data_IF_423145171946
#
_entry.id   IF_423145171946
#
_cell.length_a   1.000
_cell.length_b   1.000
_cell.length_c   1.000
_cell.angle_alpha   90.00
_cell.angle_beta   90.00
_cell.angle_gamma   90.00
#
_symmetry.space_group_name_H-M   'P 1'
#
loop_
_entity.id
_entity.type
_entity.pdbx_description
1 polymer ?
#
# COMPACT_ATOMS: atom_id res chain seq x y z
N UNK A 1 -16.51 7.71 11.84
CA UNK A 1 -17.21 6.72 10.71
C UNK A 1 -17.56 5.39 10.97
N UNK A 2 -18.92 5.14 11.62
CA UNK A 2 -19.58 4.06 12.49
C UNK A 2 -20.23 3.36 11.54
N UNK A 3 -21.24 3.84 10.98
CA UNK A 3 -22.06 3.25 9.77
C UNK A 3 -22.34 3.15 8.66
N UNK A 4 -23.11 2.92 7.99
CA UNK A 4 -23.16 2.72 6.66
C UNK A 4 -23.81 4.27 6.27
N UNK A 5 -24.88 4.92 7.22
CA UNK A 5 -25.13 6.41 6.48
C UNK A 5 -23.92 6.85 6.82
N UNK A 6 -23.08 7.26 8.02
CA UNK A 6 -21.92 7.74 8.21
C UNK A 6 -20.63 7.54 7.04
N UNK A 7 -20.53 6.72 6.09
CA UNK A 7 -20.08 6.69 5.09
C UNK A 7 -20.72 7.02 3.65
N UNK A 8 -22.09 6.98 3.68
CA UNK A 8 -22.66 7.62 2.24
C UNK A 8 -22.28 9.28 2.43
N UNK A 9 -22.53 10.09 3.95
CA UNK A 9 -22.30 11.40 4.28
C UNK A 9 -21.07 11.56 3.74
N UNK A 10 -20.00 10.96 4.71
CA UNK A 10 -18.55 11.39 3.87
C UNK A 10 -18.11 11.19 2.59
N UNK A 11 -18.55 10.43 2.03
CA UNK A 11 -18.38 10.55 0.52
C UNK A 11 -19.47 12.04 -0.52
N UNK A 12 -20.15 12.30 0.06
CA UNK A 12 -21.23 12.97 -0.12
C UNK A 12 -20.56 14.08 0.24
N UNK A 13 -20.65 14.33 1.42
CA UNK A 13 -20.09 15.88 1.67
C UNK A 13 -18.54 16.19 1.82
N UNK A 14 -17.66 15.30 2.07
CA UNK A 14 -16.31 15.40 2.26
C UNK A 14 -15.36 14.31 1.16
N UNK A 15 -15.88 13.63 0.24
CA UNK A 15 -14.85 12.90 -0.51
C UNK A 15 -15.06 13.89 -1.78
N UNK A 16 -16.46 13.38 -2.17
CA UNK A 16 -17.26 14.19 -3.89
C UNK A 16 -16.60 15.24 -4.10
N UNK A 17 -16.53 16.64 -2.82
CA UNK A 17 -15.93 17.89 -3.15
C UNK A 17 -14.42 18.46 -3.47
N UNK A 18 -13.81 17.21 -2.48
CA UNK A 18 -11.86 17.06 -2.33
C UNK A 18 -11.51 16.64 -3.64
N UNK A 19 -12.02 15.72 -4.25
CA UNK A 19 -11.90 15.11 -5.68
C UNK A 19 -12.39 15.79 -6.60
N UNK A 20 -13.27 16.32 -7.10
CA UNK A 20 -13.66 16.69 -7.87
C UNK A 20 -13.95 18.26 -8.32
N UNK A 21 -13.86 18.77 -9.64
CA UNK A 21 -13.90 20.17 -10.20
C UNK A 21 -15.08 20.72 -9.66
N UNK A 22 -14.78 21.40 -8.48
CA UNK A 22 -15.44 22.61 -8.12
C UNK A 22 -15.92 23.05 -9.57
N UNK A 23 -17.71 23.84 -9.61
CA UNK A 23 -17.27 24.67 -10.74
C UNK A 23 -16.66 26.51 -10.59
N UNK A 24 -15.70 26.50 -10.81
CA UNK A 24 -15.18 27.76 -10.68
C UNK A 24 -16.11 28.42 -11.94
N UNK A 25 -16.85 29.61 -11.86
CA UNK A 25 -17.27 30.30 -12.84
C UNK A 25 -16.40 31.31 -13.23
N UNK A 26 -16.21 30.66 -14.46
CA UNK A 26 -15.10 31.66 -15.37
C UNK A 26 -15.66 33.21 -15.00
N UNK A 27 -14.55 33.91 -14.29
CA UNK A 27 -13.77 35.00 -14.83
C UNK A 27 -12.64 35.13 -14.34
N UNK A 28 -11.76 34.20 -15.62
CA UNK A 28 -10.74 35.14 -16.05
C UNK A 28 -10.33 33.92 -17.24
N UNK A 29 -9.99 34.34 -18.64
CA UNK A 29 -9.99 33.15 -19.49
C UNK A 29 -8.02 33.09 -19.28
N UNK A 30 -7.80 32.42 -18.82
CA UNK A 30 -6.14 31.81 -19.38
C UNK A 30 -6.89 29.82 -19.60
N UNK A 31 -6.67 29.75 -20.67
CA UNK A 31 -6.34 28.69 -21.54
C UNK A 31 -5.64 27.46 -20.63
N UNK A 32 -5.87 27.14 -19.41
CA UNK A 32 -5.10 25.86 -19.27
C UNK A 32 -5.87 24.86 -19.65
N UNK A 33 -5.06 24.07 -20.64
CA UNK A 33 -5.51 22.68 -21.82
C UNK A 33 -5.36 21.86 -19.98
N UNK A 34 -6.66 21.34 -19.65
CA UNK A 34 -6.59 20.08 -18.73
C UNK A 34 -7.47 20.17 -18.00
N UNK A 35 -8.57 19.06 -17.82
CA UNK A 35 -9.61 19.33 -17.15
C UNK A 35 -9.43 18.11 -15.59
N UNK A 36 -8.76 19.12 -14.88
CA UNK A 36 -7.34 18.61 -13.79
C UNK A 36 -8.39 19.03 -12.52
N UNK A 37 -8.55 18.51 -11.69
CA UNK A 37 -9.60 18.40 -10.59
C UNK A 37 -8.11 18.83 -9.78
N UNK A 38 -8.14 20.45 -8.62
CA UNK A 38 -7.54 21.00 -7.84
C UNK A 38 -8.05 20.37 -6.75
N UNK A 39 -7.48 19.37 -5.73
CA UNK A 39 -7.57 18.39 -4.84
C UNK A 39 -7.37 19.70 -3.24
N UNK A 40 -6.20 20.23 -3.78
CA UNK A 40 -5.91 21.49 -2.85
C UNK A 40 -5.58 22.65 -3.88
N UNK A 41 -5.10 24.16 -3.29
CA UNK A 41 -5.23 25.11 -4.02
C UNK A 41 -3.66 24.84 -5.15
N UNK A 42 -2.48 23.85 -5.21
CA UNK A 42 -1.66 23.36 -5.59
C UNK A 42 -1.58 21.75 -5.86
N UNK A 43 -2.60 20.78 -5.51
CA UNK A 43 -2.11 19.18 -5.86
C UNK A 43 -3.37 19.03 -6.80
N UNK A 44 -3.45 18.66 -7.17
CA UNK A 44 -3.92 18.06 -8.65
C UNK A 44 -4.31 16.69 -8.93
N UNK A 45 -5.98 16.01 -9.12
CA UNK A 45 -6.17 14.55 -9.48
C UNK A 45 -5.76 13.93 -10.98
N UNK A 46 -5.56 12.97 -10.17
CA UNK A 46 -4.93 12.40 -12.00
C UNK A 46 -5.83 11.39 -12.43
N UNK A 47 -6.76 11.34 -13.45
CA UNK A 47 -7.70 10.56 -14.13
C UNK A 47 -9.20 10.89 -12.62
N UNK A 48 -10.16 10.21 -12.86
CA UNK A 48 -11.10 10.12 -12.19
C UNK A 48 -10.79 8.59 -10.92
N UNK A 49 -11.22 9.30 -9.78
CA UNK A 49 -11.63 8.15 -8.80
C UNK A 49 -12.13 7.15 -8.52
N UNK A 50 -12.03 6.00 -8.26
CA UNK A 50 -12.45 4.88 -8.45
C UNK A 50 -12.96 4.43 -7.21
N UNK A 51 -13.94 3.77 -7.01
CA UNK A 51 -15.01 3.38 -6.21
C UNK A 51 -15.03 1.41 -6.17
N UNK A 52 -14.23 0.64 -5.88
CA UNK A 52 -14.84 -0.98 -6.01
C UNK A 52 -15.24 -1.34 -4.44
N UNK A 53 -16.14 -2.23 -4.94
CA UNK A 53 -17.30 -3.35 -3.72
C UNK A 53 -16.77 -4.88 -3.88
N UNK A 54 -17.04 -4.94 -2.62
CA UNK A 54 -16.92 -6.22 -2.87
C UNK A 54 -17.88 -6.88 -1.80
N UNK A 55 -18.80 -8.32 -1.91
CA UNK A 55 -20.16 -8.98 -1.69
C UNK A 55 -19.81 -10.37 -1.55
N UNK A 56 -20.84 -10.81 -0.27
CA UNK A 56 -20.96 -12.03 -0.20
C UNK A 56 -22.58 -12.67 -0.75
N UNK A 57 -22.16 -13.87 -0.83
CA UNK A 57 -23.98 -14.49 -0.76
C UNK A 57 -24.46 -14.78 0.13
N UNK A 58 -25.92 -14.29 -0.21
CA UNK A 58 -27.27 -14.51 0.91
C UNK A 58 -27.17 -15.97 1.74
N UNK A 59 -26.64 -16.84 0.75
CA UNK A 59 -26.67 -18.16 1.67
C UNK A 59 -25.20 -18.80 1.89
N UNK A 60 -24.66 -17.79 2.63
CA UNK A 60 -23.15 -17.87 3.00
C UNK A 60 -22.74 -18.64 4.20
N UNK A 61 -23.98 -18.31 5.43
CA UNK A 61 -24.21 -18.94 6.57
C UNK A 61 -25.27 -19.74 6.57
N UNK A 62 -25.19 -20.93 7.42
CA UNK A 62 -26.21 -21.53 8.00
C UNK A 62 -27.15 -21.25 9.21
N UNK A 63 -28.40 -21.05 8.69
CA UNK A 63 -29.69 -20.43 10.01
C UNK A 63 -29.48 -21.58 10.91
N UNK A 64 -29.68 -21.70 12.29
CA UNK A 64 -30.39 -22.58 12.53
C UNK A 64 -32.08 -22.86 12.49
N UNK A 65 -32.21 -24.04 12.39
CA UNK A 65 -33.83 -24.33 12.08
C UNK A 65 -35.00 -23.49 12.57
N UNK A 66 -34.52 -23.36 13.99
CA UNK A 66 -35.04 -22.82 15.37
C UNK A 66 -35.46 -21.15 14.80
N UNK A 67 -34.67 -20.51 13.60
CA UNK A 67 -34.83 -19.04 13.30
C UNK A 67 -34.91 -18.81 12.28
N UNK A 68 -35.60 -19.84 11.45
CA UNK A 68 -35.49 -19.91 9.98
C UNK A 68 -36.37 -18.96 9.32
N UNK A 69 -37.39 -18.80 10.41
CA UNK A 69 -38.79 -18.27 9.96
C UNK A 69 -38.42 -16.43 10.17
N UNK A 70 -37.27 -16.14 10.87
CA UNK A 70 -37.15 -14.62 11.42
C UNK A 70 -35.74 -13.99 10.34
N UNK A 71 -35.05 -15.19 10.03
CA UNK A 71 -33.96 -14.66 9.23
C UNK A 71 -33.92 -15.38 7.95
N UNK A 72 -34.24 -15.14 7.05
CA UNK A 72 -34.06 -14.97 5.37
C UNK A 72 -33.22 -14.64 4.84
N UNK A 73 -32.10 -14.32 5.43
CA UNK A 73 -30.72 -13.18 5.15
C UNK A 73 -29.46 -13.96 6.07
N UNK A 74 -28.51 -14.64 5.55
CA UNK A 74 -27.16 -14.90 6.18
C UNK A 74 -25.90 -14.20 5.29
N UNK A 75 -25.30 -13.29 5.74
CA UNK A 75 -23.94 -12.95 5.79
C UNK A 75 -22.80 -13.46 6.69
N UNK A 76 -21.83 -14.15 6.10
CA UNK A 76 -20.88 -14.62 6.58
C UNK A 76 -19.38 -13.77 6.57
N UNK A 77 -18.52 -13.54 6.87
CA UNK A 77 -17.42 -12.83 6.71
C UNK A 77 -16.91 -13.23 5.35
N UNK A 78 -15.68 -12.27 4.57
CA UNK A 78 -15.25 -12.67 3.50
C UNK A 78 -14.87 -13.98 3.39
N UNK A 79 -15.20 -14.24 2.20
CA UNK A 79 -14.35 -15.38 2.13
C UNK A 79 -14.23 -15.80 -0.05
N UNK A 80 -13.19 -15.98 -0.27
CA UNK A 80 -13.01 -16.05 -1.99
C UNK A 80 -14.42 -17.16 -2.09
N UNK A 81 -15.01 -18.13 -1.47
CA UNK A 81 -15.89 -19.42 -1.88
C UNK A 81 -17.25 -18.90 -2.05
N UNK A 82 -17.79 -17.54 -1.05
CA UNK A 82 -18.82 -17.10 -0.83
C UNK A 82 -18.72 -15.83 -1.42
N UNK A 83 -18.11 -15.48 -2.39
CA UNK A 83 -18.29 -13.87 -3.62
C UNK A 83 -18.98 -13.97 -4.05
N UNK A 84 -20.04 -12.89 -3.93
CA UNK A 84 -21.25 -12.89 -4.96
C UNK A 84 -20.85 -12.43 -6.37
N UNK A 85 -20.90 -12.75 -7.38
CA UNK A 85 -20.39 -12.57 -8.34
C UNK A 85 -21.94 -12.26 -9.73
N UNK A 86 -22.98 -11.79 -9.00
CA UNK A 86 -24.08 -11.87 -9.89
C UNK A 86 -24.60 -10.62 -10.02
N UNK A 87 -25.06 -9.90 -10.67
CA UNK A 87 -25.50 -8.91 -10.83
C UNK A 87 -26.62 -8.61 -10.04
N UNK A 88 -26.68 -7.36 -9.29
CA UNK A 88 -27.56 -6.55 -8.21
C UNK A 88 -28.33 -5.78 -8.89
N UNK A 89 -29.00 -5.48 -8.09
CA UNK A 89 -29.96 -4.01 -8.32
C UNK A 89 -30.33 -3.70 -10.10
N UNK A 90 -30.16 -2.80 -10.75
CA UNK A 90 -30.93 -2.61 -11.97
C UNK A 90 -29.65 -2.53 -12.97
N UNK A 91 -29.52 -4.14 -13.80
CA UNK A 91 -29.06 -4.69 -14.05
C UNK A 91 -28.45 -4.51 -15.86
N UNK A 92 -28.68 -3.41 -15.99
CA UNK A 92 -28.71 -2.35 -17.11
C UNK A 92 -27.35 -1.76 -17.10
N UNK A 93 -26.88 -1.26 -15.81
CA UNK A 93 -25.75 -0.32 -15.26
C UNK A 93 -24.36 -1.27 -15.23
N UNK A 94 -23.62 -0.67 -15.61
CA UNK A 94 -22.39 -1.69 -15.43
C UNK A 94 -21.60 -1.54 -14.07
N UNK A 95 -21.99 -0.44 -12.94
CA UNK A 95 -21.69 -0.65 -11.39
C UNK A 95 -22.14 -1.46 -10.66
N UNK A 96 -23.35 -2.08 -11.43
CA UNK A 96 -24.14 -3.24 -10.89
C UNK A 96 -23.84 -4.33 -11.14
N UNK A 97 -23.11 -4.48 -12.59
CA UNK A 97 -22.11 -5.66 -12.69
C UNK A 97 -20.95 -6.31 -12.44
N UNK A 98 -20.98 -7.58 -11.67
CA UNK A 98 -19.65 -8.06 -11.28
C UNK A 98 -18.45 -7.99 -12.17
N UNK A 99 -17.19 -7.66 -12.22
CA UNK A 99 -16.34 -7.54 -13.32
C UNK A 99 -15.21 -8.62 -12.41
N UNK A 100 -14.85 -9.09 -13.47
CA UNK A 100 -13.34 -9.45 -13.40
C UNK A 100 -12.15 -8.19 -13.90
N UNK A 101 -10.79 -8.34 -12.57
CA UNK A 101 -10.06 -7.49 -13.67
C UNK A 101 -8.68 -7.73 -13.07
N UNK A 102 -7.80 -8.27 -13.80
CA UNK A 102 -6.35 -8.15 -13.68
C UNK A 102 -5.20 -7.23 -13.62
N UNK A 103 -6.00 -5.89 -13.37
CA UNK A 103 -5.64 -5.03 -13.24
C UNK A 103 -5.18 -4.56 -11.62
N UNK A 104 -5.98 -4.99 -10.68
CA UNK A 104 -5.86 -5.05 -8.83
C UNK A 104 -5.64 -6.11 -8.87
N UNK A 105 -4.55 -5.83 -7.42
CA UNK A 105 -4.07 -6.86 -6.48
C UNK A 105 -5.12 -8.10 -5.60
N UNK A 106 -4.99 -8.42 -4.84
CA UNK A 106 -5.48 -8.85 -3.48
C UNK A 106 -4.89 -7.83 -2.66
N UNK A 107 -5.84 -7.31 -2.15
CA UNK A 107 -5.65 -6.91 -0.60
C UNK A 107 -5.80 -7.27 0.75
N UNK A 108 -4.69 -7.45 1.57
CA UNK A 108 -4.72 -7.79 3.16
C UNK A 108 -5.54 -6.79 3.77
N UNK A 109 -6.79 -7.33 4.28
CA UNK A 109 -6.98 -6.33 5.00
C UNK A 109 -6.83 -6.18 6.70
N UNK A 110 -7.48 -5.90 7.46
CA UNK A 110 -7.81 -6.21 9.21
C UNK A 110 -8.40 -7.91 9.03
N UNK A 111 -9.71 -7.50 8.55
CA UNK A 111 -10.44 -8.38 9.01
C UNK A 111 -10.62 -9.70 8.00
N UNK A 112 -10.03 -9.37 6.29
CA UNK A 112 -10.06 -10.59 5.63
C UNK A 112 -9.24 -9.95 4.78
N UNK A 113 -8.85 -10.96 3.76
CA UNK A 113 -7.88 -11.00 2.24
C UNK A 113 -9.27 -11.01 1.41
N UNK A 114 -9.00 -10.15 0.38
CA UNK A 114 -10.00 -9.23 0.01
C UNK A 114 -9.26 -9.64 -1.55
N UNK A 115 -10.18 -9.79 -2.76
CA UNK A 115 -9.87 -10.59 -4.35
C UNK A 115 -10.45 -9.31 -5.17
N UNK A 116 -9.54 -9.12 -6.23
CA UNK A 116 -9.04 -7.70 -6.91
C UNK A 116 -10.77 -7.38 -7.42
N UNK A 117 -11.40 -9.27 -7.81
CA UNK A 117 -12.62 -7.78 -8.63
C UNK A 117 -13.37 -7.84 -7.70
N UNK A 118 -14.75 -7.55 -8.69
CA UNK A 118 -15.97 -6.77 -7.55
C UNK A 118 -16.89 -5.94 -8.46
N UNK A 119 -17.51 -5.10 -7.80
CA UNK A 119 -18.71 -4.50 -8.59
C UNK A 119 -17.52 -2.83 -8.18
N UNK A 120 -17.38 -2.20 -9.63
CA UNK A 120 -16.67 -1.10 -9.88
C UNK A 120 -17.20 0.27 -10.15
N UNK A 121 -17.66 1.25 -9.53
CA UNK A 121 -17.92 2.75 -10.23
C UNK A 121 -16.93 3.57 -10.25
N UNK A 122 -17.04 4.60 -11.45
CA UNK A 122 -16.12 5.81 -11.44
C UNK A 122 -16.36 6.77 -10.97
N UNK A 123 -15.93 8.05 -10.40
CA UNK A 123 -16.50 9.27 -9.77
C UNK A 123 -16.06 10.06 -11.09
N UNK A 124 -17.39 10.63 -11.17
CA UNK A 124 -17.32 12.16 -12.45
C UNK A 124 -16.33 12.97 -12.39
N UNK A 125 -15.68 13.38 -12.41
CA UNK A 125 -14.79 14.89 -12.84
C UNK A 125 -15.38 15.59 -12.16
N UNK A 126 -16.62 16.24 -13.08
CA UNK A 126 -17.14 17.32 -11.78
C UNK A 126 -18.41 16.74 -10.92
N UNK A 127 -18.24 18.15 -10.33
CA UNK A 127 -18.76 17.74 -9.01
C UNK A 127 -20.38 17.53 -8.93
N UNK A 128 -20.82 18.24 -9.68
CA UNK A 128 -22.64 17.81 -9.80
C UNK A 128 -23.11 16.49 -10.50
N UNK A 129 -22.38 15.84 -11.07
CA UNK A 129 -22.48 14.34 -11.67
C UNK A 129 -22.13 13.64 -10.82
N UNK A 130 -21.11 13.89 -9.89
CA UNK A 130 -20.72 12.94 -8.99
C UNK A 130 -21.70 12.85 -7.74
N UNK A 131 -22.14 14.07 -7.59
CA UNK A 131 -23.39 14.26 -6.18
C UNK A 131 -24.56 13.29 -6.90
N UNK A 132 -24.93 13.47 -8.20
CA UNK A 132 -26.04 13.10 -8.90
C UNK A 132 -25.52 11.29 -9.03
N UNK A 133 -24.73 10.62 -8.81
CA UNK A 133 -24.26 9.58 -9.16
C UNK A 133 -24.35 8.83 -7.74
N UNK A 134 -23.79 9.45 -6.62
CA UNK A 134 -23.33 9.06 -4.90
C UNK A 134 -24.91 8.80 -4.90
N UNK A 135 -26.12 10.08 -4.99
CA UNK A 135 -26.98 9.93 -4.23
C UNK A 135 -27.71 8.62 -5.09
N UNK A 136 -27.52 8.43 -6.41
CA UNK A 136 -28.30 7.26 -6.98
C UNK A 136 -27.76 5.62 -6.44
N UNK A 137 -26.82 5.76 -6.15
CA UNK A 137 -26.22 4.61 -5.37
C UNK A 137 -26.89 4.58 -4.41
N UNK A 138 -26.74 5.58 -3.26
CA UNK A 138 -27.20 5.53 -1.96
C UNK A 138 -28.64 5.16 -2.00
N UNK A 139 -29.75 5.86 -2.71
CA UNK A 139 -30.80 5.57 -2.81
C UNK A 139 -31.44 3.92 -3.71
N UNK A 140 -30.33 3.51 -4.22
CA UNK A 140 -30.55 2.16 -4.52
C UNK A 140 -29.99 0.96 -3.72
N UNK A 141 -29.26 1.57 -2.83
CA UNK A 141 -28.76 0.71 -1.81
C UNK A 141 -26.96 -0.19 -2.00
N UNK A 142 -26.89 0.59 -3.33
CA UNK A 142 -25.26 -0.25 -3.46
C UNK A 142 -24.72 -0.55 -2.19
N UNK A 143 -24.31 -0.07 -1.49
CA UNK A 143 -23.51 -0.63 -0.13
C UNK A 143 -24.93 -1.29 0.89
N UNK A 144 -24.77 -2.25 1.11
CA UNK A 144 -26.09 -2.96 1.79
C UNK A 144 -24.90 -4.11 2.93
N UNK A 145 -25.84 -4.51 3.27
CA UNK A 145 -25.61 -6.03 4.52
C UNK A 145 -24.63 -6.86 3.59
N UNK A 146 -24.55 -7.83 2.58
CA UNK A 146 -24.00 -8.37 1.76
C UNK A 146 -22.58 -7.46 1.71
N UNK A 147 -22.36 -6.03 1.84
CA UNK A 147 -21.21 -5.65 1.41
C UNK A 147 -19.83 -5.96 2.91
N UNK A 148 -18.74 -6.26 2.15
CA UNK A 148 -17.96 -6.36 2.46
C UNK A 148 -16.68 -4.91 2.98
N UNK A 149 -16.29 -5.43 1.88
CA UNK A 149 -15.42 -3.82 1.84
C UNK A 149 -15.63 -2.75 0.81
N UNK A 150 -15.10 -1.80 0.98
CA UNK A 150 -15.46 -0.54 -0.24
C UNK A 150 -14.10 -0.18 -0.29
N UNK A 151 -13.31 0.01 -1.60
CA UNK A 151 -12.51 0.64 -2.05
C UNK A 151 -12.52 2.02 -2.40
N UNK A 152 -11.76 2.54 -2.26
CA UNK A 152 -11.54 4.21 -3.33
C UNK A 152 -9.91 4.11 -3.30
N UNK A 153 -10.13 4.50 -4.63
CA UNK A 153 -8.58 4.35 -5.30
C UNK A 153 -8.67 5.44 -6.01
N UNK A 154 -7.65 6.95 -5.82
CA UNK A 154 -7.22 7.54 -6.47
C UNK A 154 -5.97 8.11 -6.35
N UNK A 155 -5.27 8.98 -7.49
CA UNK A 155 -4.34 9.24 -7.51
C UNK A 155 -4.11 10.92 -8.15
N UNK A 156 -2.95 11.61 -6.88
CA UNK A 156 -3.20 12.96 -6.76
C UNK A 156 -1.46 13.28 -6.85
N UNK A 157 -1.57 14.35 -7.73
CA UNK A 157 0.44 14.95 -8.27
C UNK A 157 0.20 16.36 -7.66
N UNK A 158 0.90 16.77 -6.72
CA UNK A 158 1.77 18.30 -6.54
C UNK A 158 2.97 18.70 -7.06
N UNK A 159 2.45 19.31 -8.11
CA UNK A 159 3.29 20.30 -8.96
C UNK A 159 4.58 21.31 -8.16
N UNK A 160 4.21 21.36 -6.67
CA UNK A 160 5.01 22.41 -6.24
C UNK A 160 6.00 21.52 -5.89
N UNK A 161 6.47 20.33 -5.88
CA UNK A 161 7.56 19.31 -4.60
C UNK A 161 7.47 18.15 -5.94
N UNK A 162 7.06 18.12 -7.20
CA UNK A 162 6.67 16.96 -8.01
C UNK A 162 6.69 15.84 -7.50
N UNK A 163 5.61 15.86 -6.77
CA UNK A 163 5.29 14.49 -5.42
C UNK A 163 3.84 13.68 -6.48
N UNK A 164 4.10 12.55 -7.16
CA UNK A 164 2.73 11.35 -7.12
C UNK A 164 2.47 10.95 -5.65
N UNK A 165 1.35 10.74 -5.84
CA UNK A 165 0.72 10.04 -4.55
C UNK A 165 -0.29 9.32 -4.83
N UNK A 166 -0.10 8.05 -4.78
CA UNK A 166 -1.55 7.09 -4.37
C UNK A 166 -2.08 7.33 -2.98
N UNK A 167 -3.71 7.02 -3.16
CA UNK A 167 -4.62 6.68 -2.42
C UNK A 167 -5.18 5.73 -1.88
N UNK A 168 -5.32 4.98 -1.28
CA UNK A 168 -6.26 3.68 -1.08
C UNK A 168 -6.80 3.84 -0.16
N UNK A 169 -8.28 4.11 0.03
CA UNK A 169 -9.30 4.52 1.30
C UNK A 169 -9.78 2.89 1.54
N UNK A 170 -9.78 1.90 2.43
CA UNK A 170 -10.60 0.96 2.40
C UNK A 170 -11.00 0.61 3.68
N UNK A 171 -13.10 0.87 3.36
CA UNK A 171 -13.50 0.86 4.66
C UNK A 171 -14.63 -0.98 4.38
N UNK A 172 -13.75 -1.61 5.66
CA UNK A 172 -14.31 -2.89 5.63
C UNK A 172 -16.21 -3.26 6.85
N UNK A 173 -16.87 -4.01 6.02
CA UNK A 173 -17.99 -3.98 6.58
C UNK A 173 -17.76 -5.34 7.25
N UNK A 174 -17.60 -5.84 8.85
CA UNK A 174 -17.41 -6.81 9.22
C UNK A 174 -19.15 -7.48 9.02
N UNK A 175 -19.41 -8.89 9.60
CA UNK A 175 -21.15 -9.15 9.71
C UNK A 175 -21.45 -8.53 10.48
N UNK A 176 -21.25 -8.53 11.21
CA UNK A 176 -21.51 -8.27 12.67
C UNK A 176 -22.04 -6.76 12.96
N UNK A 177 -21.99 -5.46 11.93
CA UNK A 177 -21.89 -4.53 11.70
C UNK A 177 -20.96 -3.63 11.59
N UNK A 178 -21.02 -2.47 11.47
CA UNK A 178 -20.61 -1.42 11.90
C UNK A 178 -19.40 -1.36 10.72
N UNK A 179 -18.64 -0.07 10.58
CA UNK A 179 -17.79 1.07 9.63
C UNK A 179 -16.31 0.24 10.16
N UNK A 180 -15.38 -0.46 9.25
CA UNK A 180 -13.59 -0.02 9.91
C UNK A 180 -12.75 0.53 8.71
N UNK A 181 -12.62 2.03 8.92
CA UNK A 181 -11.60 2.78 7.99
C UNK A 181 -10.41 2.15 8.20
N UNK A 182 -9.38 2.34 6.69
CA UNK A 182 -8.40 2.19 6.60
C UNK A 182 -7.73 2.91 5.27
N UNK A 183 -6.44 3.45 5.46
CA UNK A 183 -5.83 3.99 5.08
C UNK A 183 -4.52 3.67 4.15
N UNK A 184 -3.79 3.91 2.82
CA UNK A 184 -2.38 3.31 2.46
C UNK A 184 -2.64 4.69 1.25
N UNK A 185 -1.63 5.43 2.08
CA UNK A 185 -1.01 6.38 1.23
C UNK A 185 0.18 6.29 0.60
N UNK A 186 0.94 6.34 -0.57
CA UNK A 186 2.47 6.17 -1.02
C UNK A 186 2.71 7.49 -1.91
N UNK A 187 3.81 8.05 -1.50
CA UNK A 187 4.19 9.30 -2.26
C UNK A 187 4.89 9.03 -3.22
N UNK A 188 5.43 9.55 -3.66
CA UNK A 188 6.90 8.92 -5.17
C UNK A 188 7.62 10.63 -5.67
N UNK A 189 8.27 10.24 -6.07
CA UNK A 189 9.19 11.65 -6.84
C UNK A 189 8.90 10.93 -8.10
N UNK A 190 8.41 11.34 -9.38
CA UNK A 190 9.05 11.18 -10.63
C UNK A 190 10.02 11.51 -11.20
N UNK A 191 11.15 10.54 -11.21
CA UNK A 191 12.59 10.61 -11.96
C UNK A 191 12.34 11.08 -13.36
N UNK A 192 12.01 11.59 -13.89
CA UNK A 192 12.16 11.75 -15.19
C UNK A 192 13.26 11.27 -16.07
N UNK A 193 13.72 10.57 -16.95
CA UNK A 193 14.95 10.57 -17.86
C UNK A 193 15.59 12.01 -18.09
N UNK A 194 14.43 13.01 -18.54
CA UNK A 194 15.01 14.40 -18.85
C UNK A 194 15.67 14.65 -17.53
N UNK A 195 15.56 14.37 -16.48
CA UNK A 195 16.41 14.86 -15.21
C UNK A 195 17.65 14.56 -15.27
N UNK A 196 18.08 13.24 -15.36
CA UNK A 196 19.29 12.53 -15.54
C UNK A 196 20.22 13.19 -16.66
N UNK A 197 19.31 13.42 -17.83
CA UNK A 197 20.05 14.66 -18.75
C UNK A 197 20.11 15.69 -18.75
N UNK A 198 19.49 16.08 -17.87
CA UNK A 198 19.59 18.03 -17.38
C UNK A 198 20.14 18.25 -16.67
N UNK A 199 20.78 17.04 -15.99
CA UNK A 199 21.67 16.77 -14.49
C UNK A 199 22.98 17.18 -15.67
N UNK A 200 23.44 17.23 -16.72
CA UNK A 200 24.33 17.06 -17.27
C UNK A 200 24.17 18.55 -17.81
N UNK A 201 23.10 19.18 -18.94
CA UNK A 201 22.94 20.19 -19.07
C UNK A 201 22.85 21.38 -18.61
N UNK A 202 22.02 21.33 -17.05
CA UNK A 202 21.78 22.72 -16.30
C UNK A 202 22.98 21.68 -14.46
N UNK A 203 23.77 22.00 -14.18
CA UNK A 203 24.41 21.69 -13.30
C UNK A 203 24.11 22.63 -11.89
N UNK A 204 22.85 22.61 -11.20
CA UNK A 204 22.94 23.34 -9.99
C UNK A 204 23.90 21.96 -9.21
N UNK A 205 24.54 23.43 -8.28
CA UNK A 205 25.36 22.44 -7.31
C UNK A 205 24.80 21.41 -6.09
N UNK A 206 23.72 21.80 -6.22
CA UNK A 206 22.77 20.50 -6.01
C UNK A 206 22.60 18.93 -6.03
N UNK A 207 22.71 19.14 -7.82
CA UNK A 207 22.48 18.12 -8.82
C UNK A 207 24.14 17.57 -8.98
N UNK A 208 24.92 18.55 -8.85
CA UNK A 208 26.28 17.43 -9.08
C UNK A 208 26.63 17.07 -7.70
N UNK A 209 26.39 17.70 -6.66
CA UNK A 209 26.45 16.49 -5.50
C UNK A 209 26.35 15.34 -5.23
N UNK A 210 24.82 15.50 -5.62
CA UNK A 210 24.14 14.18 -5.82
C UNK A 210 24.41 12.90 -6.82
N UNK A 211 25.52 13.65 -8.04
CA UNK A 211 25.92 12.87 -8.99
C UNK A 211 26.82 12.19 -8.21
N UNK A 212 28.07 12.93 -7.44
CA UNK A 212 29.31 12.32 -7.28
C UNK A 212 28.98 11.39 -5.71
N UNK A 213 28.08 11.88 -4.63
CA UNK A 213 27.68 10.88 -3.95
C UNK A 213 26.84 9.60 -4.56
N UNK A 214 26.13 9.60 -5.74
CA UNK A 214 25.68 8.42 -6.86
C UNK A 214 26.89 7.61 -6.83
N UNK A 215 27.96 7.99 -7.97
CA UNK A 215 28.91 7.64 -8.58
C UNK A 215 29.94 6.56 -6.75
N UNK A 216 29.99 7.22 -5.94
CA UNK A 216 30.82 6.83 -4.51
C UNK A 216 29.99 5.88 -4.01
N UNK A 217 28.65 6.04 -3.88
CA UNK A 217 27.81 5.17 -3.11
C UNK A 217 28.08 3.62 -4.29
N UNK A 218 27.56 3.68 -5.54
CA UNK A 218 27.59 2.49 -6.49
C UNK A 218 29.17 1.97 -6.21
N UNK A 219 30.47 2.75 -6.63
CA UNK A 219 32.08 2.44 -6.32
C UNK A 219 31.99 1.23 -4.94
N UNK A 220 31.01 2.34 -3.72
CA UNK A 220 31.30 1.10 -2.58
C UNK A 220 30.52 -0.44 -2.73
N UNK A 221 29.57 0.07 -2.93
CA UNK A 221 28.49 -1.45 -3.95
C UNK A 221 29.38 -2.01 -4.35
N UNK A 222 30.14 -2.20 -4.75
CA UNK A 222 31.07 -2.61 -6.23
C UNK A 222 32.14 -2.87 -5.56
N UNK A 223 32.87 -2.46 -4.87
CA UNK A 223 34.31 -2.85 -3.55
C UNK A 223 33.37 -3.41 -2.92
N UNK A 224 32.49 -3.55 -2.06
CA UNK A 224 31.87 -4.65 -1.03
C UNK A 224 31.48 -5.86 -1.78
N UNK A 225 30.67 -5.45 -2.91
CA UNK A 225 30.32 -7.35 -4.06
C UNK A 225 31.52 -7.89 -4.16
N UNK A 226 32.93 -7.18 -4.40
CA UNK A 226 33.80 -7.92 -4.48
C UNK A 226 35.00 -8.65 -2.93
N UNK A 227 34.78 -7.96 -2.31
CA UNK A 227 35.13 -8.64 -0.78
C UNK A 227 34.18 -9.82 -0.93
N UNK A 228 32.84 -9.68 -0.62
CA UNK A 228 32.33 -10.65 -0.34
C UNK A 228 32.05 -11.83 -1.39
N UNK A 229 32.23 -12.09 -2.41
CA UNK A 229 32.51 -12.60 -3.55
C UNK A 229 33.87 -13.27 -3.55
N UNK A 230 34.54 -12.89 -3.22
CA UNK A 230 36.18 -13.65 -3.05
C UNK A 230 36.00 -14.46 -1.67
N UNK A 231 35.48 -13.88 -0.43
CA UNK A 231 35.54 -14.57 0.97
C UNK A 231 34.85 -15.93 0.78
N UNK A 232 33.73 -15.39 -0.05
CA UNK A 232 32.93 -16.78 -0.36
C UNK A 232 33.39 -17.69 -1.29
N UNK A 233 34.01 -17.51 -2.49
CA UNK A 233 34.92 -17.89 -3.02
C UNK A 233 35.64 -19.16 -2.38
N UNK A 234 36.95 -18.42 -1.41
CA UNK A 234 38.24 -18.95 -0.91
C UNK A 234 37.81 -19.90 0.59
N UNK A 235 36.96 -19.49 1.23
CA UNK A 235 36.18 -19.87 1.98
C UNK A 235 34.88 -21.23 2.08
N UNK A 236 34.16 -20.56 1.01
CA UNK A 236 33.09 -21.48 0.85
C UNK A 236 32.11 -21.49 1.46
N UNK A 237 31.44 -22.37 1.45
CA UNK A 237 30.08 -22.62 2.41
C UNK A 237 30.48 -22.27 3.95
N UNK A 238 31.92 -22.61 4.18
CA UNK A 238 32.13 -21.96 5.96
C UNK A 238 32.15 -20.68 6.18
N UNK A 239 32.48 -19.77 5.23
CA UNK A 239 32.15 -18.81 5.22
C UNK A 239 30.12 -17.95 5.75
N UNK A 240 29.32 -18.95 4.86
CA UNK A 240 27.87 -18.88 5.14
C UNK A 240 27.22 -19.62 6.51
N UNK A 241 28.65 -20.45 7.21
CA UNK A 241 28.31 -21.06 8.57
C UNK A 241 28.37 -19.88 9.69
N UNK A 242 29.08 -19.10 9.36
CA UNK A 242 29.57 -17.65 10.21
C UNK A 242 28.33 -16.84 10.31
N UNK A 243 28.59 -16.11 11.73
CA UNK A 243 27.19 -15.39 11.59
C UNK A 243 27.04 -14.60 10.94
N UNK A 244 29.21 -13.31 10.98
CA UNK A 244 29.34 -12.49 9.90
C UNK A 244 29.24 -12.68 8.69
N UNK A 245 29.51 -13.90 8.26
CA UNK A 245 29.27 -14.36 6.81
C UNK A 245 27.92 -13.98 6.24
N UNK A 246 27.31 -14.58 7.05
CA UNK A 246 25.56 -14.74 6.73
C UNK A 246 25.05 -13.70 7.21
N UNK A 247 25.90 -12.38 7.81
CA UNK A 247 24.79 -10.98 7.85
C UNK A 247 25.07 -10.62 6.36
N UNK A 248 27.04 -10.70 5.67
CA UNK A 248 27.46 -9.79 4.71
C UNK A 248 26.59 -10.93 3.90
N UNK A 249 26.52 -11.68 3.15
CA UNK A 249 25.47 -12.19 2.46
C UNK A 249 24.16 -11.55 2.00
N UNK A 250 23.44 -11.99 3.12
CA UNK A 250 22.11 -11.02 3.48
C UNK A 250 21.62 -9.43 3.16
N UNK A 251 22.62 -8.78 3.51
CA UNK A 251 23.23 -7.35 3.23
C UNK A 251 23.12 -7.25 1.98
N UNK A 252 24.13 -8.00 1.39
CA UNK A 252 24.59 -8.02 -0.39
C UNK A 252 23.35 -8.16 -0.85
N UNK A 253 22.77 -9.60 -0.85
CA UNK A 253 21.06 -9.46 -1.05
C UNK A 253 20.37 -8.55 -1.11
N UNK A 254 20.27 -8.14 -0.39
CA UNK A 254 19.15 -7.01 -0.23
C UNK A 254 19.75 -6.03 -0.90
N UNK A 255 20.51 -5.52 -0.90
CA UNK A 255 21.22 -4.30 -2.02
C UNK A 255 21.13 -4.84 -3.12
N UNK A 256 21.20 -5.79 -3.84
CA UNK A 256 20.72 -6.62 -5.25
C UNK A 256 19.68 -6.35 -5.26
N UNK A 257 18.44 -6.57 -4.56
CA UNK A 257 17.00 -6.99 -4.43
C UNK A 257 16.23 -5.08 -3.99
N UNK A 258 16.85 -4.48 -2.88
CA UNK A 258 16.43 -3.30 -3.22
C UNK A 258 16.90 -2.45 -4.68
N UNK A 259 17.92 -2.68 -5.34
CA UNK A 259 18.33 -1.85 -6.61
C UNK A 259 17.44 -2.36 -7.65
N UNK A 260 17.29 -3.82 -7.77
CA UNK A 260 15.85 -4.11 -8.18
C UNK A 260 14.84 -3.80 -8.48
N UNK A 261 14.13 -3.52 -7.32
CA UNK A 261 12.73 -3.10 -6.78
C UNK A 261 12.79 -1.43 -6.89
N UNK A 262 13.73 -0.53 -7.02
CA UNK A 262 14.27 1.02 -7.35
C UNK A 262 13.59 0.62 -9.15
N UNK A 263 14.37 -0.23 -9.73
CA UNK A 263 14.43 -0.29 -10.72
C UNK A 263 12.77 -0.17 -11.52
N UNK A 264 12.38 -1.43 -10.93
CA UNK A 264 11.04 -1.10 -10.99
C UNK A 264 9.92 -0.46 -10.59
N UNK A 265 10.25 -0.13 -9.60
CA UNK A 265 9.37 1.40 -9.32
C UNK A 265 9.78 2.27 -10.39
N UNK A 266 10.95 2.56 -10.77
CA UNK A 266 10.83 3.92 -11.48
C UNK A 266 10.58 3.31 -12.95
N UNK A 267 11.02 2.20 -13.44
CA UNK A 267 9.87 1.35 -15.04
C UNK A 267 8.60 2.00 -15.04
N UNK A 268 8.36 1.45 -13.74
CA UNK A 268 6.65 1.25 -13.83
C UNK A 268 5.72 2.78 -13.86
N UNK A 269 6.42 3.44 -12.86
CA UNK A 269 6.28 5.03 -12.87
C UNK A 269 6.45 5.64 -13.66
N UNK A 270 7.28 5.59 -14.71
CA UNK A 270 7.21 6.35 -16.15
C UNK A 270 6.64 6.02 -17.25
N UNK A 271 6.01 4.53 -17.21
CA UNK A 271 5.28 3.94 -18.26
C UNK A 271 3.69 4.42 -17.47
N UNK A 272 3.49 4.76 -16.30
CA UNK A 272 2.07 5.23 -16.21
C UNK A 272 2.11 6.55 -16.75
N UNK A 273 3.08 7.46 -16.49
CA UNK A 273 2.91 8.62 -16.43
C UNK A 273 2.98 9.13 -18.21
N UNK A 274 3.71 8.09 -18.95
CA UNK A 274 3.40 8.58 -20.49
C UNK A 274 2.35 8.29 -20.78
N UNK A 275 1.48 7.32 -20.52
CA UNK A 275 0.01 6.83 -20.58
C UNK A 275 -0.76 7.98 -20.20
N UNK A 276 -0.39 8.74 -19.32
CA UNK A 276 -1.40 9.67 -18.60
C UNK A 276 -1.10 11.15 -19.10
N UNK A 277 0.12 11.27 -19.47
CA UNK A 277 0.24 12.61 -20.55
C UNK A 277 0.24 12.38 -21.85
N UNK A 278 0.02 11.27 -22.53
CA UNK A 278 -0.47 11.37 -23.98
C UNK A 278 -2.01 11.34 -24.13
N UNK A 279 -3.13 11.27 -23.08
CA UNK A 279 -4.11 11.60 -23.15
C UNK A 279 -4.87 10.84 -23.24
N UNK A 280 -4.76 9.16 -24.04
CA UNK A 280 -4.92 8.20 -24.19
C UNK A 280 -5.84 7.49 -22.95
N UNK A 281 -5.38 7.82 -21.74
CA UNK A 281 -6.65 6.89 -20.64
C UNK A 281 -6.85 8.13 -19.61
N UNK A 282 -7.05 9.22 -20.21
CA UNK A 282 -7.43 9.99 -19.05
C UNK A 282 -8.69 9.67 -18.54
N UNK A 283 -10.03 8.91 -19.34
CA UNK A 283 -10.97 9.06 -18.93
C UNK A 283 -11.32 7.31 -18.48
N UNK A 284 -9.90 6.98 -17.89
CA UNK A 284 -9.65 5.25 -17.48
C UNK A 284 -9.22 5.53 -16.45
N UNK A 285 -9.66 5.05 -15.35
CA UNK A 285 -9.14 5.17 -14.18
C UNK A 285 -7.92 3.78 -13.81
N UNK A 286 -6.44 4.91 -13.52
CA UNK A 286 -5.19 3.58 -13.33
C UNK A 286 -5.47 2.95 -12.39
N UNK A 287 -5.19 1.43 -11.89
CA UNK A 287 -4.89 0.86 -10.50
C UNK A 287 -3.66 1.37 -9.92
N UNK A 288 -3.75 1.89 -9.00
CA UNK A 288 -2.67 2.43 -7.80
C UNK A 288 -2.06 1.34 -6.96
N UNK A 289 -2.99 -0.25 -6.84
CA UNK A 289 -2.68 -1.28 -6.27
C UNK A 289 -1.28 -1.57 -6.27
N UNK A 290 -0.75 -1.71 -7.89
CA UNK A 290 0.50 -1.81 -7.97
C UNK A 290 1.68 -0.92 -7.61
N UNK A 291 1.68 -0.01 -7.79
CA UNK A 291 2.78 0.97 -7.56
C UNK A 291 2.24 0.79 -6.01
N UNK A 292 1.36 1.01 -5.08
CA UNK A 292 1.24 0.53 -3.36
C UNK A 292 2.31 -0.33 -3.44
N UNK A 293 2.53 -1.60 -3.81
CA UNK A 293 3.16 -3.23 -3.48
C UNK A 293 4.21 -2.61 -3.23
N UNK A 294 4.90 -2.22 -5.21
CA UNK A 294 6.09 -2.13 -5.10
C UNK A 294 6.54 -1.66 -4.13
N UNK A 295 6.01 -0.28 -4.19
CA UNK A 295 6.68 0.77 -2.68
C UNK A 295 6.53 0.28 -1.88
N UNK A 296 5.79 -0.35 -1.05
CA UNK A 296 5.44 -0.94 0.53
C UNK A 296 6.96 -1.98 0.48
N UNK A 297 7.17 -2.66 -0.33
CA UNK A 297 8.30 -4.21 -0.32
C UNK A 297 9.29 -3.58 -0.27
N UNK A 298 9.43 -1.93 -1.53
CA UNK A 298 10.75 -1.72 -1.26
C UNK A 298 11.28 -0.91 0.06
N UNK A 299 10.50 -0.27 0.62
CA UNK A 299 10.45 0.52 1.86
C UNK A 299 10.28 -0.39 2.89
N UNK A 300 9.89 -1.93 2.86
CA UNK A 300 10.20 -2.85 3.73
C UNK A 300 11.61 -3.90 3.77
N UNK A 301 12.00 -3.80 2.31
CA UNK A 301 13.41 -4.17 2.12
C UNK A 301 14.67 -3.14 2.97
N UNK A 302 14.37 -1.74 2.25
CA UNK A 302 15.48 -0.95 2.90
C UNK A 302 15.39 -0.76 3.95
N UNK A 303 14.01 -0.79 5.02
CA UNK A 303 14.37 -0.88 6.44
C UNK A 303 14.83 -2.16 7.03
N UNK A 304 14.78 -3.34 6.76
CA UNK A 304 15.48 -4.58 6.85
C UNK A 304 16.85 -4.32 6.46
N UNK A 305 16.85 -3.83 5.61
CA UNK A 305 18.42 -3.55 5.21
C UNK A 305 19.29 -2.45 5.70
N UNK A 306 18.94 -1.08 5.87
CA UNK A 306 19.41 -0.42 7.03
C UNK A 306 19.24 -0.91 9.05
N UNK A 307 18.34 -1.99 9.12
CA UNK A 307 19.24 -2.64 10.92
C UNK A 307 20.12 -3.43 10.73
N UNK A 308 20.52 -3.98 9.43
CA UNK A 308 21.86 -5.07 8.77
C UNK A 308 22.81 -4.41 9.16
N UNK A 309 22.68 -3.35 8.35
CA UNK A 309 23.88 -2.37 8.50
C UNK A 309 24.35 -1.78 9.76
N UNK A 310 22.86 -1.62 11.01
CA UNK A 310 23.61 -1.12 11.85
C UNK A 310 24.25 -2.48 13.45
N UNK A 311 23.55 -3.30 12.53
CA UNK A 311 24.00 -4.60 13.21
C UNK A 311 25.28 -5.02 12.69
N UNK A 312 26.15 -4.53 11.88
CA UNK A 312 27.04 -4.92 11.21
C UNK A 312 28.64 -3.76 12.06
N UNK A 313 27.81 -2.20 12.07
CA UNK A 313 28.47 -1.34 12.75
C UNK A 313 28.93 -2.20 14.44
N UNK A 314 27.89 -3.10 14.76
CA UNK A 314 28.41 -3.49 15.81
C UNK A 314 29.62 -4.11 16.16
N UNK A 315 29.96 -5.10 14.83
CA UNK A 315 31.67 -5.66 14.50
C UNK A 315 32.78 -4.63 15.18
N UNK A 316 32.46 -3.32 14.38
CA UNK A 316 33.80 -2.48 14.28
C UNK A 316 33.29 -1.94 15.76
N UNK A 317 32.61 -1.65 16.35
CA UNK A 317 32.44 -1.22 18.13
C UNK A 317 32.96 -2.34 18.50
N UNK A 318 32.70 -3.48 18.36
CA UNK A 318 33.53 -4.48 19.15
C UNK A 318 35.21 -4.52 19.36
N UNK A 319 35.84 -3.40 18.19
CA UNK A 319 37.29 -3.29 18.23
C UNK A 319 37.54 -2.93 19.38
N UNK A 320 36.52 -1.89 20.70
CA UNK A 320 36.95 -1.31 21.25
C UNK A 320 36.77 -2.15 22.46
N UNK A 321 38.38 -2.01 23.05
CA UNK A 321 38.18 -3.51 24.81
C UNK A 321 36.96 -3.12 25.12
N UNK A 322 36.20 -1.96 25.64
CA UNK A 322 35.30 -1.59 26.80
C UNK A 322 34.00 -2.39 26.01
N UNK A 323 33.72 -2.31 25.03
CA UNK A 323 32.89 -2.83 24.14
C UNK A 323 32.43 -4.57 23.68
N UNK A 324 33.78 -4.79 23.87
CA UNK A 324 34.30 -6.46 23.85
C UNK A 324 33.91 -6.63 24.91
N UNK A 325 33.92 -6.23 26.04
CA UNK A 325 34.09 -6.53 27.11
C UNK A 325 32.95 -6.81 27.50
N UNK A 326 31.88 -6.56 27.37
CA UNK A 326 30.52 -6.44 27.35
C UNK A 326 29.57 -7.50 26.52
N UNK A 327 30.25 -7.59 25.10
CA UNK A 327 30.12 -8.56 24.24
C UNK A 327 30.66 -10.00 24.09
N UNK A 328 31.78 -10.23 25.27
CA UNK A 328 31.73 -10.77 25.99
C UNK A 328 31.05 -11.32 27.14
N UNK A 329 30.40 -10.88 28.18
CA UNK A 329 30.01 -11.04 29.28
C UNK A 329 28.35 -11.91 29.13
N UNK A 330 28.08 -11.45 27.65
CA UNK A 330 26.81 -11.19 27.11
C UNK A 330 27.08 -12.80 26.33
N UNK A 331 28.01 -13.45 25.87
CA UNK A 331 28.38 -14.49 25.00
C UNK A 331 28.35 -15.76 26.33
N UNK A 332 28.75 -15.18 27.23
CA UNK A 332 28.97 -16.27 28.69
C UNK A 332 27.88 -16.71 29.31
N UNK A 333 26.84 -15.85 28.96
CA UNK A 333 25.24 -15.36 29.56
C UNK A 333 24.83 -15.81 28.81
N UNK A 334 25.20 -16.14 27.35
CA UNK A 334 23.65 -15.94 26.67
C UNK A 334 23.14 -17.47 26.85
N UNK A 335 23.81 -18.40 27.25
CA UNK A 335 22.87 -19.96 27.63
C UNK A 335 21.56 -20.08 28.50
N UNK A 336 22.17 -19.23 29.58
CA UNK A 336 20.99 -18.86 30.46
C UNK A 336 20.14 -18.03 30.03
N UNK A 337 20.41 -16.48 28.99
CA UNK A 337 19.52 -15.20 28.60
C UNK A 337 18.13 -16.46 27.67
N UNK A 338 18.73 -17.27 26.82
CA UNK A 338 18.17 -17.78 26.16
C UNK A 338 17.55 -19.06 26.96
N UNK A 339 17.09 -19.30 28.17
CA UNK A 339 16.36 -19.71 29.21
C UNK A 339 15.35 -19.37 29.80
N UNK A 340 15.52 -17.87 30.39
CA UNK A 340 15.11 -16.99 30.48
C UNK A 340 14.13 -16.46 29.34
N UNK A 341 14.91 -16.44 28.05
CA UNK A 341 13.64 -15.46 27.26
C UNK A 341 12.47 -17.15 27.10
N UNK A 342 12.92 -17.89 26.61
CA UNK A 342 12.19 -19.22 26.24
C UNK A 342 10.95 -18.92 27.61
N UNK A 343 11.19 -19.19 29.37
CA UNK A 343 10.36 -19.47 29.89
C UNK A 343 9.55 -18.30 29.86
N UNK A 344 10.15 -16.89 30.17
CA UNK A 344 9.43 -15.82 29.99
C UNK A 344 8.49 -15.72 28.46
N UNK A 345 8.74 -15.99 27.32
CA UNK A 345 8.15 -16.43 26.05
C UNK A 345 6.56 -16.91 26.26
N UNK A 346 7.22 -18.51 27.33
CA UNK A 346 5.50 -19.45 27.85
C UNK A 346 4.99 -18.51 28.68
N UNK A 347 5.51 -17.54 29.96
CA UNK A 347 4.50 -17.02 30.57
C UNK A 347 3.65 -16.05 30.27
N UNK A 348 4.20 -14.85 29.44
CA UNK A 348 3.78 -13.89 28.44
C UNK A 348 2.30 -14.24 27.29
N UNK A 349 3.18 -15.35 26.90
CA UNK A 349 1.92 -16.67 26.14
C UNK A 349 0.82 -16.51 26.75
N UNK A 350 0.87 -17.35 27.87
CA UNK A 350 -0.11 -17.82 28.90
C UNK A 350 -1.08 -16.50 29.00
N UNK A 351 -0.52 -15.35 29.25
CA UNK A 351 -1.18 -14.24 30.35
C UNK A 351 -1.78 -13.66 28.63
N UNK A 352 -1.46 -13.56 27.16
CA UNK A 352 -1.72 -13.09 26.45
C UNK A 352 -3.35 -14.08 25.91
N UNK A 353 -2.83 -15.40 26.17
CA UNK A 353 -4.08 -15.88 25.83
C UNK A 353 -5.32 -15.51 26.83
N UNK A 354 -5.33 -15.92 28.22
CA UNK A 354 -5.79 -15.19 29.15
C UNK A 354 -6.23 -13.98 28.95
N UNK A 355 -5.55 -12.86 28.45
CA UNK A 355 -5.98 -11.61 28.56
C UNK A 355 -7.00 -11.45 26.65
N UNK A 356 -7.01 -12.23 26.20
CA UNK A 356 -7.62 -12.61 25.01
C UNK A 356 -9.05 -13.30 25.36
N UNK A 357 -9.29 -14.40 25.76
CA UNK A 357 -10.17 -14.62 26.52
C UNK A 357 -11.49 -13.94 27.21
N UNK A 358 -10.99 -13.34 28.26
CA UNK A 358 -11.61 -12.23 29.18
C UNK A 358 -11.97 -11.23 28.51
N UNK A 359 -11.18 -10.21 27.48
CA UNK A 359 -11.60 -9.61 27.02
C UNK A 359 -11.44 -9.24 25.89
N UNK A 360 -11.17 -10.72 25.05
CA UNK A 360 -11.80 -10.48 23.39
C UNK A 360 -12.74 -10.20 23.19
N UNK A 361 -13.82 -10.28 23.91
CA UNK A 361 -15.62 -10.30 23.48
C UNK A 361 -15.99 -8.59 23.62
N UNK A 362 -14.91 -8.00 24.71
CA UNK A 362 -15.51 -7.07 24.76
C UNK A 362 -14.64 -5.83 24.11
#
# INVERSE_FOLDING_TARGET
MENIPDLWAYLTHHFAPLITLYHVKNTDKSKSKGNLAPLIKSSITMGPARIRQVRVVNSSCAVPDVFSDWYKFCYTYFNYKYEDKKSFGPSENKEWSWRKTDQVLYYFGKMAMYSPHGYYTQIPSHYDAAKVLLADLEKRRWIDRATRAVFIDFTVYSPDVDLFSAVKLVMELPPSGGVFPSSRCYSMKLISPEDWMDLFKKPTVLKFLYLIVGVLFAAFILYFTLIVLWDVCYFGCSYLLTFWGFLDVSILFLIFGTLAMFCAKESYSKNVFSKLAEGAEKDKHMSSDIMIAISTVYSALLGILVILCWIKLLKFFAMFTRVSMMFTAVHQTSKELKTLLFMGSILMFGFAVCGHLFFGLQ
#
